data_IF_442858210312
#
_entry.id   IF_442858210312
#
_cell.length_a   1.000
_cell.length_b   1.000
_cell.length_c   1.000
_cell.angle_alpha   90.00
_cell.angle_beta   90.00
_cell.angle_gamma   90.00
#
_symmetry.space_group_name_H-M   'P 1'
#
loop_
_entity.id
_entity.type
_entity.pdbx_description
1 polymer ?
#
# COMPACT_ATOMS: atom_id res chain seq x y z
N UNK A 1 3.38 -7.44 -13.97
CA UNK A 1 4.38 -6.51 -14.27
C UNK A 1 5.76 -5.81 -13.29
N UNK A 2 6.61 -6.15 -13.10
CA UNK A 2 7.51 -5.40 -12.38
C UNK A 2 8.17 -4.41 -13.11
N UNK A 3 8.48 -3.22 -12.23
CA UNK A 3 8.96 -2.13 -13.04
C UNK A 3 10.30 -1.39 -11.78
N UNK A 4 12.01 -1.20 -12.17
CA UNK A 4 12.24 -0.61 -11.26
C UNK A 4 12.63 1.19 -11.73
N UNK A 5 12.57 1.78 -10.16
CA UNK A 5 12.85 3.27 -10.70
C UNK A 5 14.05 3.75 -9.67
N UNK A 6 14.35 4.79 -9.90
CA UNK A 6 15.54 5.48 -8.88
C UNK A 6 14.86 5.26 -7.25
N UNK A 7 15.72 4.54 -6.69
CA UNK A 7 15.56 4.45 -5.09
C UNK A 7 15.13 6.03 -4.66
N UNK A 8 13.62 6.29 -3.77
CA UNK A 8 12.66 7.24 -3.20
C UNK A 8 12.57 6.78 -1.99
N UNK A 9 12.34 8.34 -1.33
CA UNK A 9 11.72 8.38 -0.17
C UNK A 9 10.26 9.37 0.08
N UNK A 10 9.84 9.46 -1.36
CA UNK A 10 8.62 9.98 -1.85
C UNK A 10 8.28 9.27 -3.30
N UNK A 11 6.57 9.04 -3.05
CA UNK A 11 6.30 8.43 -4.00
C UNK A 11 5.01 9.18 -4.20
N UNK A 12 4.30 9.23 -5.68
CA UNK A 12 3.12 9.77 -6.10
C UNK A 12 2.98 8.77 -7.55
N UNK A 13 1.88 8.24 -7.10
CA UNK A 13 0.94 7.12 -8.28
C UNK A 13 -0.33 7.13 -8.18
N UNK A 14 -0.30 7.58 -9.49
CA UNK A 14 -1.93 7.95 -10.19
C UNK A 14 -2.91 6.57 -11.34
N UNK A 15 -4.05 6.43 -11.05
CA UNK A 15 -4.33 5.68 -11.82
C UNK A 15 -5.92 5.85 -12.06
N UNK A 16 -6.55 4.91 -13.10
CA UNK A 16 -7.62 4.79 -13.41
C UNK A 16 -8.20 3.34 -12.75
N UNK A 17 -9.24 3.09 -12.33
CA UNK A 17 -9.97 2.11 -11.78
C UNK A 17 -11.41 2.04 -11.89
N UNK A 18 -11.73 0.57 -12.79
CA UNK A 18 -12.99 0.25 -12.98
C UNK A 18 -13.14 -1.35 -12.43
N UNK A 19 -14.37 -1.39 -11.69
CA UNK A 19 -14.90 -2.94 -11.44
C UNK A 19 -16.02 -3.25 -12.08
N UNK A 20 -16.12 -4.48 -12.40
CA UNK A 20 -17.35 -4.94 -13.42
C UNK A 20 -18.34 -4.83 -12.31
N UNK A 21 -19.50 -4.56 -12.74
CA UNK A 21 -21.06 -4.41 -12.22
C UNK A 21 -21.59 -5.91 -11.50
N UNK A 22 -21.59 -5.48 -10.09
CA UNK A 22 -21.45 -6.61 -9.18
C UNK A 22 -20.46 -7.82 -8.97
N UNK A 23 -19.29 -6.75 -9.31
CA UNK A 23 -18.05 -7.57 -8.30
C UNK A 23 -18.02 -7.55 -6.69
N UNK A 24 -17.36 -8.84 -6.57
CA UNK A 24 -17.48 -9.17 -5.20
C UNK A 24 -16.02 -9.53 -4.20
N UNK A 25 -14.90 -8.68 -5.38
CA UNK A 25 -13.43 -9.06 -4.85
C UNK A 25 -13.36 -11.24 -4.37
N UNK A 26 -12.36 -11.37 -3.36
CA UNK A 26 -12.35 -12.32 -3.08
C UNK A 26 -12.88 -13.15 -1.98
N UNK A 27 -14.02 -12.33 -1.39
CA UNK A 27 -14.58 -12.79 -0.19
C UNK A 27 -13.59 -13.18 0.40
N UNK A 28 -12.18 -12.30 0.70
CA UNK A 28 -11.59 -12.77 1.85
C UNK A 28 -11.05 -11.44 2.64
N UNK A 29 -10.76 -11.19 3.62
CA UNK A 29 -10.39 -10.11 4.17
C UNK A 29 -8.83 -9.39 4.11
N UNK A 30 -8.03 -10.16 3.07
CA UNK A 30 -6.95 -9.90 2.78
C UNK A 30 -6.69 -10.06 1.20
N UNK A 31 -7.77 -10.33 0.68
CA UNK A 31 -7.49 -10.36 -0.39
C UNK A 31 -8.18 -9.54 -1.79
N UNK A 32 -7.84 -8.70 -2.74
CA UNK A 32 -6.87 -9.21 -3.56
C UNK A 32 -5.65 -8.47 -3.15
N UNK A 33 -4.66 -8.99 -3.61
CA UNK A 33 -3.09 -8.49 -4.16
C UNK A 33 -3.50 -7.78 -5.38
N UNK A 34 -2.98 -6.02 -5.23
CA UNK A 34 -3.39 -5.62 -6.58
C UNK A 34 -1.66 -4.74 -7.14
N UNK A 35 -1.36 -3.73 -6.65
CA UNK A 35 -0.08 -2.97 -6.51
C UNK A 35 0.44 -3.18 -5.38
N UNK A 36 2.16 -3.04 -5.88
CA UNK A 36 2.52 -3.41 -4.47
C UNK A 36 3.94 -2.93 -4.71
N UNK A 37 4.90 -2.18 -3.93
CA UNK A 37 5.73 -1.00 -3.81
C UNK A 37 6.67 -1.05 -2.65
N UNK A 38 8.04 -2.48 -3.30
CA UNK A 38 9.22 -3.34 -2.76
C UNK A 38 9.95 -2.35 -2.69
N UNK A 39 11.25 -2.01 -1.53
CA UNK A 39 11.96 -1.40 -1.02
C UNK A 39 13.11 -1.60 -2.22
N UNK A 40 14.27 -0.88 -1.63
CA UNK A 40 15.73 -1.32 -2.51
C UNK A 40 16.35 -2.38 -1.62
N UNK A 41 15.96 -2.63 -0.25
CA UNK A 41 16.60 -4.03 0.20
C UNK A 41 15.80 -4.88 -0.25
N UNK A 42 15.00 -4.68 -1.20
CA UNK A 42 14.32 -6.44 -1.91
C UNK A 42 14.91 -6.68 -3.13
N UNK A 43 15.13 -7.87 -3.40
CA UNK A 43 16.15 -7.60 -4.73
C UNK A 43 14.78 -8.18 -6.24
N UNK A 44 15.00 -8.30 -7.15
CA UNK A 44 13.91 -8.86 -8.36
C UNK A 44 13.37 -9.71 -8.11
N UNK A 45 14.23 -10.81 -6.96
CA UNK A 45 13.76 -12.35 -6.63
C UNK A 45 13.32 -12.51 -5.24
N UNK A 46 13.09 -11.26 -4.75
CA UNK A 46 12.45 -11.34 -3.53
C UNK A 46 10.86 -11.61 -3.03
N UNK A 47 10.16 -12.39 -2.41
CA UNK A 47 9.12 -12.70 -2.55
C UNK A 47 8.38 -12.03 -2.44
N UNK A 48 7.29 -11.67 -2.60
CA UNK A 48 6.30 -10.36 -2.35
C UNK A 48 5.33 -10.77 -1.38
N UNK A 49 5.47 -12.09 -0.36
CA UNK A 49 4.92 -12.17 0.59
C UNK A 49 6.01 -12.10 1.59
N UNK A 50 7.28 -12.42 1.42
CA UNK A 50 8.28 -12.02 2.57
C UNK A 50 9.82 -11.10 1.97
N UNK A 51 9.90 -9.53 2.78
CA UNK A 51 10.48 -8.52 2.65
C UNK A 51 10.91 -7.71 3.43
N UNK A 52 11.43 -6.69 3.33
CA UNK A 52 12.40 -5.37 3.98
C UNK A 52 11.30 -4.25 3.96
N UNK A 53 10.33 -4.33 3.46
CA UNK A 53 9.60 -3.10 3.51
C UNK A 53 8.66 -3.47 2.29
N UNK A 54 7.46 -3.90 2.38
CA UNK A 54 6.15 -3.70 0.99
C UNK A 54 4.96 -2.93 1.38
N UNK A 55 4.56 -1.84 0.32
CA UNK A 55 3.84 -1.18 0.80
C UNK A 55 2.57 -1.63 -0.35
N UNK A 56 1.44 -1.33 0.07
CA UNK A 56 0.18 -1.88 -0.55
C UNK A 56 -0.72 -0.79 -1.37
N UNK A 57 -1.20 -0.71 -2.45
CA UNK A 57 -2.15 0.21 -2.96
C UNK A 57 -3.08 -1.09 -3.72
N UNK A 58 -4.41 -0.81 -2.83
CA UNK A 58 -5.20 -2.10 -2.97
C UNK A 58 -6.86 -1.57 -2.56
N UNK A 59 -7.85 -2.71 -3.05
CA UNK A 59 -9.40 -2.64 -3.07
C UNK A 59 -10.12 -3.34 -2.29
N UNK A 60 -10.37 -3.43 -0.64
CA UNK A 60 -10.93 -4.30 -0.19
C UNK A 60 -12.44 -4.58 -0.50
N UNK A 61 -12.95 -5.32 -1.23
CA UNK A 61 -14.70 -5.95 -1.45
C UNK A 61 -14.69 -6.42 0.46
N UNK A 62 -16.00 -5.63 0.81
CA UNK A 62 -16.64 -6.25 2.03
C UNK A 62 -17.20 -7.91 1.82
N UNK A 63 -16.94 -8.87 2.65
CA UNK A 63 -16.99 -10.10 2.93
C UNK A 63 -18.71 -10.38 2.93
N UNK A 64 -19.58 -11.28 2.09
CA UNK A 64 -20.76 -10.74 2.15
C UNK A 64 -21.53 -9.73 1.51
N UNK A 65 -22.77 -9.27 1.88
CA UNK A 65 -23.57 -8.63 1.26
C UNK A 65 -23.22 -7.05 2.12
N UNK A 66 -22.96 -5.47 1.77
CA UNK A 66 -23.10 -5.76 0.16
C UNK A 66 -22.13 -5.52 -1.01
N UNK A 67 -21.02 -6.04 -0.59
CA UNK A 67 -19.69 -6.33 -1.56
C UNK A 67 -19.41 -4.45 -1.57
N UNK A 68 -19.26 -3.73 -0.93
CA UNK A 68 -18.80 -2.65 -0.91
C UNK A 68 -17.24 -2.64 -1.38
N UNK A 69 -17.15 -1.82 -2.47
CA UNK A 69 -15.05 -1.71 -2.70
C UNK A 69 -14.64 -0.74 -1.68
N UNK A 70 -13.67 -0.80 -0.73
CA UNK A 70 -12.86 0.20 -0.18
C UNK A 70 -11.92 0.39 -0.57
N UNK A 71 -11.09 1.55 -0.82
CA UNK A 71 -9.81 1.71 -0.78
C UNK A 71 -8.90 1.14 0.39
N UNK A 72 -7.49 0.87 0.01
CA UNK A 72 -6.92 -0.32 0.95
C UNK A 72 -5.31 0.20 1.09
N UNK A 73 -4.40 0.77 1.64
CA UNK A 73 -3.64 1.26 1.72
C UNK A 73 -3.09 -0.14 2.70
N UNK A 74 -1.59 -0.42 2.50
CA UNK A 74 -1.01 -1.14 3.66
C UNK A 74 0.58 -1.32 3.34
N UNK A 75 1.15 -1.58 4.63
CA UNK A 75 2.48 -2.16 4.59
C UNK A 75 2.69 -3.14 5.29
N UNK A 76 3.92 -3.81 4.81
CA UNK A 76 4.66 -5.20 5.83
C UNK A 76 5.97 -5.38 5.57
N UNK A 77 6.40 -5.40 6.81
CA UNK A 77 7.93 -5.59 6.92
C UNK A 77 8.51 -6.97 7.67
N UNK A 78 8.27 -8.56 6.78
CA UNK A 78 9.05 -9.36 7.38
C UNK A 78 9.97 -9.78 8.00
N UNK A 79 10.98 -9.31 7.01
CA UNK A 79 12.60 -9.49 7.35
C UNK A 79 13.05 -9.27 7.98
N UNK A 80 12.53 -7.98 8.96
CA UNK A 80 12.81 -7.46 10.24
C UNK A 80 11.92 -7.76 11.39
N UNK A 81 10.86 -8.61 11.80
CA UNK A 81 10.41 -9.12 12.69
C UNK A 81 11.57 -9.47 13.94
N UNK A 82 12.02 -8.95 14.96
CA UNK A 82 13.04 -9.31 16.11
C UNK A 82 12.21 -9.98 16.78
N UNK A 83 12.43 -11.22 17.29
CA UNK A 83 12.14 -12.59 18.00
C UNK A 83 12.99 -12.65 19.03
N UNK A 84 13.97 -11.87 19.04
CA UNK A 84 15.30 -11.71 20.05
C UNK A 84 14.91 -11.57 21.17
N UNK A 85 14.05 -10.66 21.31
CA UNK A 85 13.46 -9.93 22.53
C UNK A 85 12.12 -10.25 22.81
N UNK A 86 11.63 -11.30 22.77
CA UNK A 86 10.53 -12.12 22.97
C UNK A 86 9.37 -12.61 21.87
N UNK A 87 8.94 -12.91 22.16
CA UNK A 87 7.57 -13.35 21.57
C UNK A 87 6.64 -12.16 20.99
N UNK A 88 6.72 -12.09 19.51
CA UNK A 88 6.01 -11.02 18.87
C UNK A 88 4.18 -11.44 19.11
N UNK A 89 3.47 -10.39 19.20
CA UNK A 89 3.62 -8.66 19.05
C UNK A 89 3.85 -8.58 20.39
N UNK A 90 5.00 -7.66 20.36
CA UNK A 90 5.86 -6.72 21.34
C UNK A 90 6.18 -5.61 21.03
N UNK A 91 6.35 -4.66 22.43
CA UNK A 91 6.61 -3.30 21.42
C UNK A 91 7.93 -3.34 21.85
N UNK A 92 8.75 -3.08 20.48
CA UNK A 92 10.32 -2.88 20.88
C UNK A 92 10.99 -1.45 20.73
N UNK A 93 10.08 -0.39 20.65
CA UNK A 93 10.15 1.34 20.10
C UNK A 93 11.38 1.83 21.06
N UNK A 94 10.96 1.42 22.30
CA UNK A 94 12.10 1.76 23.54
C UNK A 94 13.45 0.97 23.70
N UNK A 95 13.34 -0.05 22.81
CA UNK A 95 14.91 -1.23 23.23
C UNK A 95 15.69 -1.22 22.18
N UNK A 96 15.20 -1.57 20.84
CA UNK A 96 15.96 -1.50 19.21
C UNK A 96 15.43 -0.91 18.46
N UNK A 97 16.07 -0.52 17.83
CA UNK A 97 15.55 -0.26 16.04
C UNK A 97 16.04 -1.65 15.10
N UNK A 98 16.18 -2.47 15.51
CA UNK A 98 16.21 -3.89 15.10
C UNK A 98 15.10 -4.59 14.79
N UNK A 99 14.09 -4.11 14.59
CA UNK A 99 12.67 -4.31 14.74
C UNK A 99 11.69 -4.57 13.33
N UNK A 100 11.09 -4.73 13.24
CA UNK A 100 9.82 -4.64 12.17
C UNK A 100 8.94 -3.48 12.18
N UNK A 101 8.86 -2.48 10.92
CA UNK A 101 8.15 -1.24 11.17
C UNK A 101 6.37 -1.68 11.50
N UNK A 102 5.99 -2.75 11.10
CA UNK A 102 4.88 -3.28 11.40
C UNK A 102 4.29 -3.59 12.70
N UNK A 103 3.07 -4.55 12.76
CA UNK A 103 2.56 -4.64 14.50
C UNK A 103 3.41 -5.58 15.26
N UNK A 104 4.02 -6.66 14.35
CA UNK A 104 4.72 -7.56 15.41
C UNK A 104 6.10 -7.10 16.44
N UNK A 105 6.54 -5.73 16.16
CA UNK A 105 7.55 -5.27 17.28
C UNK A 105 7.37 -3.58 17.03
N UNK A 106 6.42 -3.09 16.63
CA UNK A 106 5.81 -1.50 16.60
C UNK A 106 4.62 -1.66 16.46
N UNK A 107 3.71 -0.51 17.85
CA UNK A 107 2.47 -0.13 17.92
C UNK A 107 1.68 0.17 17.09
N UNK A 108 0.39 -0.66 16.87
CA UNK A 108 -0.30 -0.39 15.33
C UNK A 108 -0.46 1.41 15.65
N UNK A 109 -0.11 1.99 14.45
CA UNK A 109 -0.70 3.52 14.24
C UNK A 109 -2.38 4.13 14.63
N UNK A 110 -2.55 4.69 15.21
CA UNK A 110 -4.03 4.99 15.46
C UNK A 110 -4.77 4.80 13.31
N UNK A 111 -6.03 4.45 13.73
CA UNK A 111 -6.55 4.22 12.67
C UNK A 111 -5.87 3.25 11.58
N UNK A 112 -5.46 2.13 12.16
CA UNK A 112 -4.64 1.26 11.22
C UNK A 112 -5.23 0.09 11.96
N UNK A 113 -5.35 -1.16 11.04
CA UNK A 113 -5.71 -2.62 11.95
C UNK A 113 -4.31 -2.95 11.80
N UNK A 114 -3.72 -3.69 12.37
CA UNK A 114 -2.31 -4.48 12.70
C UNK A 114 -2.87 -5.89 12.46
N UNK A 115 -1.78 -6.10 12.03
CA UNK A 115 -1.59 -8.21 11.79
C UNK A 115 -0.03 -8.50 12.44
N UNK A 116 -0.03 -9.42 13.18
CA UNK A 116 0.93 -10.44 13.29
C UNK A 116 1.00 -11.97 13.73
N UNK A 117 1.11 -12.42 12.69
CA UNK A 117 1.24 -13.96 13.15
C UNK A 117 2.45 -14.77 12.67
N UNK A 118 2.68 -15.86 13.14
CA UNK A 118 3.90 -16.97 12.72
C UNK A 118 3.62 -17.48 11.60
N UNK A 119 4.56 -17.03 10.57
CA UNK A 119 4.50 -17.01 9.17
C UNK A 119 5.80 -16.92 8.37
N UNK A 120 6.74 -18.17 9.01
CA UNK A 120 8.25 -18.45 8.53
C UNK A 120 9.64 -17.27 8.30
N UNK A 121 9.26 -16.15 9.31
CA UNK A 121 9.14 -16.57 10.84
C UNK A 121 7.93 -15.97 11.19
N UNK A 122 7.50 -14.94 10.24
CA UNK A 122 6.35 -13.92 10.76
C UNK A 122 6.03 -13.20 10.23
N UNK A 123 4.45 -12.74 9.76
CA UNK A 123 4.32 -11.63 9.16
C UNK A 123 3.97 -10.71 9.93
N UNK A 124 4.20 -9.40 9.82
CA UNK A 124 4.41 -8.12 10.24
C UNK A 124 3.65 -7.47 9.10
N UNK A 125 2.97 -6.65 9.59
CA UNK A 125 1.52 -5.35 8.92
C UNK A 125 0.83 -4.37 9.51
N UNK A 126 0.40 -3.75 8.79
CA UNK A 126 -0.69 -2.74 9.47
C UNK A 126 -0.91 -1.87 7.73
N UNK A 127 -1.92 -1.97 8.31
CA UNK A 127 -3.49 -1.71 7.01
C UNK A 127 -4.48 -0.58 7.77
N UNK A 128 -4.79 0.35 6.32
CA UNK A 128 -5.43 1.26 6.45
C UNK A 128 -7.06 1.14 5.52
N UNK A 129 -7.71 0.73 5.94
CA UNK A 129 -8.94 0.79 5.26
C UNK A 129 -10.03 2.04 5.37
N UNK A 130 -10.12 2.53 3.70
CA UNK A 130 -11.43 3.87 4.10
C UNK A 130 -12.76 3.40 4.26
N UNK A 131 -13.26 4.33 4.64
CA UNK A 131 -14.72 4.45 5.67
C UNK A 131 -15.78 4.54 4.31
N UNK A 132 -15.33 5.02 3.34
CA UNK A 132 -15.64 5.49 1.93
C UNK A 132 -15.26 4.25 0.94
N UNK A 133 -16.79 4.19 0.46
CA UNK A 133 -16.53 3.08 -0.99
C UNK A 133 -16.85 3.88 -1.83
N UNK A 134 -16.50 2.37 -3.35
CA UNK A 134 -16.58 3.30 -4.55
C UNK A 134 -17.71 2.24 -5.29
N UNK A 135 -18.30 2.90 -6.40
CA UNK A 135 -18.93 2.14 -7.25
C UNK A 135 -18.64 1.30 -8.17
N UNK A 136 -18.96 0.35 -8.35
CA UNK A 136 -18.83 -0.63 -9.58
C UNK A 136 -19.40 -0.16 -11.18
N UNK A 137 -19.01 -0.57 -12.14
CA UNK A 137 -19.29 -0.06 -13.67
C UNK A 137 -18.61 1.40 -13.88
N UNK A 138 -18.34 2.05 -13.47
CA UNK A 138 -17.58 3.56 -13.54
C UNK A 138 -16.33 3.43 -13.29
N UNK A 139 -15.73 4.22 -13.95
CA UNK A 139 -14.06 4.80 -14.01
C UNK A 139 -13.81 5.47 -12.51
N UNK A 140 -12.95 5.41 -12.14
CA UNK A 140 -12.76 6.23 -10.45
C UNK A 140 -11.15 6.45 -10.30
N UNK A 141 -10.79 7.42 -10.70
CA UNK A 141 -9.62 8.43 -10.32
C UNK A 141 -8.61 8.02 -9.31
N UNK A 142 -8.15 7.31 -8.72
CA UNK A 142 -6.89 6.86 -7.81
C UNK A 142 -5.88 7.81 -8.22
N UNK A 143 -5.69 8.52 -6.64
CA UNK A 143 -4.14 9.18 -6.53
C UNK A 143 -3.44 8.85 -5.24
N UNK A 144 -2.31 8.47 -5.46
CA UNK A 144 -1.87 8.10 -3.79
C UNK A 144 -0.11 8.57 -3.45
N UNK A 145 0.30 9.36 -2.69
CA UNK A 145 1.00 9.92 -1.97
C UNK A 145 1.60 9.20 -0.96
N UNK A 146 2.93 9.08 -1.05
CA UNK A 146 3.41 8.26 0.44
C UNK A 146 4.99 9.08 0.54
N UNK A 147 5.01 9.65 1.28
CA UNK A 147 6.58 9.99 2.09
C UNK A 147 7.09 9.16 3.34
N UNK A 148 8.30 8.63 3.03
CA UNK A 148 8.75 8.03 4.21
C UNK A 148 8.91 8.86 5.56
N UNK A 149 9.28 8.20 6.68
CA UNK A 149 9.47 8.87 7.83
C UNK A 149 10.66 9.46 8.16
N UNK A 150 10.94 10.31 8.61
CA UNK A 150 12.24 10.35 9.15
C UNK A 150 13.34 10.03 10.76
N UNK A 151 14.16 10.07 10.24
CA UNK A 151 15.22 9.36 10.92
C UNK A 151 16.12 10.21 11.89
N UNK A 152 16.14 10.65 13.03
CA UNK A 152 16.27 11.58 13.88
C UNK A 152 17.35 10.63 15.36
N UNK A 153 17.99 11.52 15.66
CA UNK A 153 18.76 10.76 17.01
C UNK A 153 19.07 9.34 16.94
N UNK A 154 19.26 8.86 15.41
CA UNK A 154 19.31 7.17 15.43
C UNK A 154 18.14 6.41 15.94
N UNK A 155 17.18 7.07 15.43
CA UNK A 155 15.29 6.39 16.01
C UNK A 155 14.75 7.04 14.65
N UNK A 156 13.80 5.86 14.45
CA UNK A 156 12.91 6.87 12.74
C UNK A 156 11.70 6.90 14.17
N UNK A 157 11.48 7.94 13.60
CA UNK A 157 10.04 8.70 13.97
C UNK A 157 9.07 8.52 13.01
N UNK A 158 7.79 8.55 13.87
CA UNK A 158 6.66 7.91 13.44
C UNK A 158 5.70 9.17 12.84
N UNK A 159 6.43 9.79 11.21
CA UNK A 159 6.41 11.11 10.81
C UNK A 159 5.97 10.73 9.45
N UNK A 160 5.46 9.86 8.60
CA UNK A 160 5.31 9.22 7.21
C UNK A 160 4.37 9.34 7.19
N UNK A 161 4.03 9.89 6.05
CA UNK A 161 3.17 10.59 5.18
C UNK A 161 2.02 9.04 4.24
N UNK A 162 0.84 8.80 4.87
CA UNK A 162 0.09 7.87 3.74
C UNK A 162 -1.54 8.88 2.76
N UNK A 163 -1.06 8.81 1.72
CA UNK A 163 -2.63 9.61 1.88
C UNK A 163 -3.20 8.93 0.36
N UNK A 164 -4.58 8.87 0.33
CA UNK A 164 -5.34 8.32 -1.14
C UNK A 164 -6.70 9.44 -1.10
N UNK A 165 -7.01 9.75 -2.75
CA UNK A 165 -7.53 10.21 -2.90
C UNK A 165 -8.29 9.36 -3.94
N UNK A 166 -9.41 9.46 -3.66
CA UNK A 166 -10.55 8.81 -5.34
C UNK A 166 -11.82 10.03 -5.57
N UNK A 167 -11.66 10.30 -6.81
CA UNK A 167 -12.15 11.48 -7.70
C UNK A 167 -11.88 12.33 -6.73
N UNK A 168 -10.95 13.14 -6.62
CA UNK A 168 -10.57 14.35 -5.85
C UNK A 168 -10.84 14.74 -4.84
N UNK A 169 -11.25 13.63 -3.77
CA UNK A 169 -11.43 13.38 -2.98
C UNK A 169 -11.05 12.47 -1.61
N UNK A 170 -9.84 13.22 -0.95
CA UNK A 170 -9.02 12.39 0.34
C UNK A 170 -9.67 11.28 1.22
N UNK A 171 -9.94 9.69 1.04
CA UNK A 171 -10.55 9.00 1.85
C UNK A 171 -9.56 7.82 2.86
N UNK A 172 -8.03 8.57 2.83
CA UNK A 172 -7.19 8.07 3.67
C UNK A 172 -6.38 9.27 3.91
N UNK A 173 -5.98 9.92 4.81
CA UNK A 173 -5.06 10.73 5.61
C UNK A 173 -4.36 10.36 6.41
N UNK A 174 -3.18 9.71 6.67
CA UNK A 174 -2.25 9.74 7.61
C UNK A 174 -0.91 10.66 7.73
N UNK A 175 0.04 10.57 8.54
CA UNK A 175 0.65 11.23 8.80
C UNK A 175 1.70 10.92 10.02
N UNK A 176 1.81 9.41 10.29
CA UNK A 176 1.92 9.03 11.32
C UNK A 176 2.67 7.62 11.56
N UNK A 177 2.51 7.47 9.59
CA UNK A 177 3.18 6.02 9.41
C UNK A 177 4.65 5.39 9.49
N UNK A 178 4.97 4.44 9.99
CA UNK A 178 6.20 3.93 9.50
C UNK A 178 6.84 3.43 8.16
N UNK A 179 7.84 3.85 8.00
CA UNK A 179 8.40 2.64 7.15
C UNK A 179 9.85 2.52 6.71
N UNK A 180 10.91 2.65 7.78
CA UNK A 180 12.15 2.49 8.06
C UNK A 180 12.50 2.76 9.77
N UNK A 181 13.04 1.80 10.38
CA UNK A 181 13.74 2.45 11.51
C UNK A 181 14.96 3.04 11.02
N UNK A 182 15.57 3.51 12.15
CA UNK A 182 17.15 3.61 12.00
C UNK A 182 18.30 2.40 11.40
N UNK A 183 17.65 1.10 11.54
CA UNK A 183 18.29 0.09 11.24
C UNK A 183 18.50 -0.17 9.97
N UNK A 184 17.81 0.47 9.16
CA UNK A 184 17.23 0.71 7.72
C UNK A 184 17.27 2.06 7.36
N UNK A 185 18.26 3.15 7.79
CA UNK A 185 17.77 4.56 7.93
C UNK A 185 18.31 4.81 6.35
N UNK A 186 18.74 4.33 5.55
CA UNK A 186 18.85 4.70 3.87
C UNK A 186 18.09 3.89 3.17
N UNK A 187 17.08 2.81 3.56
CA UNK A 187 15.83 2.12 2.77
C UNK A 187 14.90 3.40 2.20
N UNK A 188 14.09 3.06 1.14
CA UNK A 188 13.89 3.36 -0.33
C UNK A 188 13.17 2.45 -0.84
N UNK A 189 11.86 2.84 -1.25
CA UNK A 189 10.91 2.54 -2.24
C UNK A 189 11.62 1.91 -3.56
N UNK A 190 11.70 1.20 -4.48
CA UNK A 190 12.99 0.90 -5.65
C UNK A 190 12.04 0.61 -7.00
N UNK A 191 11.27 -0.45 -6.46
CA UNK A 191 10.43 -0.71 -7.85
C UNK A 191 8.63 -0.70 -7.20
N UNK A 192 7.76 -1.03 -8.67
CA UNK A 192 6.62 -0.95 -8.63
C UNK A 192 6.58 -2.43 -9.39
N UNK A 193 5.29 -2.87 -8.33
CA UNK A 193 4.77 -4.29 -9.01
C UNK A 193 3.01 -3.90 -9.39
N UNK A 194 2.43 -4.63 -10.50
CA UNK A 194 1.39 -4.70 -10.82
C UNK A 194 1.13 -6.11 -10.93
N UNK A 195 0.42 -6.95 -9.82
CA UNK A 195 0.35 -8.24 -9.59
C UNK A 195 -1.46 -8.27 -9.01
N UNK A 196 -1.78 -8.65 -10.17
CA UNK A 196 -3.33 -8.58 -9.48
C UNK A 196 -3.61 -10.05 -9.40
N UNK A 197 -3.66 -10.50 -7.94
CA UNK A 197 -3.68 -11.73 -7.45
C UNK A 197 -5.27 -12.48 -6.60
N UNK A 198 -5.91 -13.40 -6.22
CA UNK A 198 -6.89 -13.50 -5.49
C UNK A 198 -6.37 -14.82 -5.41
N UNK A 199 -5.47 -15.17 -4.17
CA UNK A 199 -4.61 -16.50 -3.76
C UNK A 199 -6.12 -17.48 -3.92
N UNK A 200 -7.25 -17.15 -3.27
CA UNK A 200 -8.19 -18.10 -2.63
C UNK A 200 -8.80 -18.32 -3.89
N UNK A 201 -9.09 -17.99 -5.22
CA UNK A 201 -10.11 -17.99 -6.05
C UNK A 201 -11.03 -16.76 -6.04
N UNK A 202 -11.57 -16.60 -7.13
CA UNK A 202 -12.93 -15.43 -7.35
C UNK A 202 -14.22 -16.35 -7.18
N UNK A 203 -14.96 -16.13 -6.38
CA UNK A 203 -16.33 -16.68 -6.49
C UNK A 203 -17.03 -16.33 -7.26
N UNK A 204 -16.97 -15.22 -8.26
CA UNK A 204 -17.27 -14.95 -9.98
C UNK A 204 -16.67 -15.20 -10.88
N UNK A 205 -16.80 -15.16 -11.99
CA UNK A 205 -15.94 -14.55 -13.24
C UNK A 205 -16.55 -13.04 -12.79
N UNK A 206 -15.11 -12.17 -12.69
CA UNK A 206 -15.38 -10.73 -12.57
C UNK A 206 -14.21 -10.38 -13.06
N UNK A 207 -14.16 -8.80 -14.27
CA UNK A 207 -13.14 -8.16 -14.15
C UNK A 207 -13.04 -7.48 -13.66
N UNK A 208 -11.79 -6.38 -14.07
CA UNK A 208 -11.19 -4.91 -13.35
C UNK A 208 -10.26 -4.10 -14.83
N UNK A 209 -10.35 -3.56 -14.54
CA UNK A 209 -9.63 -2.48 -15.85
C UNK A 209 -9.17 -1.38 -14.71
N UNK A 210 -7.53 -1.21 -15.36
CA UNK A 210 -6.95 -0.24 -14.81
C UNK A 210 -6.06 0.89 -16.07
N UNK A 211 -6.00 2.03 -15.79
CA UNK A 211 -5.50 2.34 -17.17
C UNK A 211 -5.14 3.87 -16.44
N UNK A 212 -4.05 4.85 -17.16
CA UNK A 212 -3.34 6.02 -17.40
C UNK A 212 -2.59 5.54 -15.84
N UNK A 213 -1.97 4.03 -15.85
CA UNK A 213 -0.72 4.59 -14.67
C UNK A 213 0.24 5.05 -14.95
N UNK A 214 0.59 6.36 -13.76
CA UNK A 214 2.06 6.85 -13.50
C UNK A 214 2.22 6.24 -12.44
N UNK A 215 3.66 6.29 -12.39
CA UNK A 215 4.46 6.34 -11.22
C UNK A 215 5.65 7.51 -11.29
N UNK A 216 5.39 8.43 -9.56
CA UNK A 216 6.52 9.45 -9.62
C UNK A 216 7.38 9.86 -8.60
N UNK A 217 8.61 9.78 -8.65
CA UNK A 217 9.50 9.72 -7.50
C UNK A 217 10.01 11.78 -7.22
N UNK A 218 9.59 12.54 -7.83
CA UNK A 218 9.85 13.91 -7.66
C UNK A 218 9.51 14.85 -6.61
N UNK A 219 8.80 14.15 -5.69
CA UNK A 219 8.33 14.66 -4.43
C UNK A 219 7.00 15.61 -5.07
N UNK A 220 6.05 15.46 -4.06
CA UNK A 220 4.81 16.45 -4.45
C UNK A 220 4.23 16.34 -5.58
N UNK A 221 3.54 16.07 -6.10
CA UNK A 221 2.53 16.77 -7.44
C UNK A 221 1.64 17.66 -6.74
N UNK A 222 2.59 19.04 -7.49
CA UNK A 222 2.26 20.42 -6.70
C UNK A 222 1.34 20.47 -5.56
N UNK A 223 1.71 21.05 -4.53
CA UNK A 223 0.70 20.81 -3.54
C UNK A 223 -0.67 21.86 -3.59
N UNK A 224 -1.46 22.02 -4.77
CA UNK A 224 -2.34 22.17 -5.55
C UNK A 224 -2.90 21.00 -5.37
N UNK A 225 -4.28 20.78 -4.52
CA UNK A 225 -5.13 19.56 -5.08
C UNK A 225 -5.69 19.42 -6.29
N UNK A 226 -5.83 18.12 -6.77
CA UNK A 226 -6.31 18.49 -8.04
C UNK A 226 -7.08 18.45 -8.35
N UNK A 227 -7.49 19.49 -8.99
CA UNK A 227 -8.86 19.58 -9.68
C UNK A 227 -9.56 19.17 -9.59
N UNK A 228 -10.92 18.80 -8.62
CA UNK A 228 -11.69 18.26 -8.94
C UNK A 228 -12.53 17.67 -10.23
N UNK A 229 -12.08 16.52 -10.52
CA UNK A 229 -13.02 15.45 -11.87
C UNK A 229 -14.11 15.33 -11.35
N UNK A 230 -15.41 15.50 -10.64
CA UNK A 230 -16.12 14.11 -10.65
C UNK A 230 -16.20 13.65 -12.08
N UNK A 231 -16.57 12.01 -11.63
CA UNK A 231 -15.55 11.13 -12.04
C UNK A 231 -16.03 11.02 -13.63
N UNK A 232 -14.40 10.47 -13.89
CA UNK A 232 -14.39 10.60 -15.29
C UNK A 232 -15.89 9.44 -15.46
N UNK A 233 -16.31 9.71 -16.59
CA UNK A 233 -17.20 8.14 -17.50
C UNK A 233 -16.79 8.11 -18.35
N UNK A 234 -16.07 8.66 -19.10
CA UNK A 234 -15.37 8.74 -20.14
C UNK A 234 -14.30 7.74 -20.15
N UNK A 235 -14.22 6.76 -21.41
CA UNK A 235 -13.31 5.64 -21.00
C UNK A 235 -11.64 6.15 -21.71
N UNK A 236 -10.99 5.74 -20.76
CA UNK A 236 -9.37 6.63 -21.11
C UNK A 236 -9.38 6.07 -22.86
N UNK A 237 -8.09 6.54 -23.50
CA UNK A 237 -7.63 6.40 -24.52
C UNK A 237 -6.81 5.05 -24.44
N UNK A 238 -6.61 4.05 -25.40
CA UNK A 238 -6.37 3.09 -25.68
C UNK A 238 -4.94 2.98 -24.91
N UNK A 239 -3.87 2.33 -23.74
CA UNK A 239 -3.03 2.42 -23.59
C UNK A 239 -1.62 1.98 -23.86
N UNK A 240 -1.08 3.38 -23.93
CA UNK A 240 0.02 3.66 -24.48
C UNK A 240 1.53 3.29 -23.62
N UNK A 241 1.03 2.03 -22.37
CA UNK A 241 2.61 1.88 -21.67
C UNK A 241 1.83 2.74 -20.21
N UNK A 242 3.13 1.78 -19.35
CA UNK A 242 3.49 2.60 -18.14
C UNK A 242 4.51 3.76 -18.40
N UNK A 243 4.10 4.30 -17.42
CA UNK A 243 4.98 5.67 -17.62
C UNK A 243 5.59 6.02 -15.93
N UNK A 244 7.10 5.84 -16.23
CA UNK A 244 7.51 6.43 -15.01
C UNK A 244 8.37 7.67 -15.46
N UNK A 245 8.29 8.34 -14.25
CA UNK A 245 8.64 9.67 -14.38
C UNK A 245 9.38 10.40 -13.16
#
# INVERSE_FOLDING_TARGET
MRKKFTPSDSLYVSFYVKFQSGWRGSQKAYHPHLILIPSNLDTDYTPLANNYLQTYIEFLSDVGSPYAIKPFLGIQDEKRVNTSNGTPPNNLTAVTENRSVGYCNTPVPAGATGICYADNPYYSGDYWISNSSISTNVWHKVEVYFKMNTISGGKGQSDGIMQEWIDGVKVIDRSNVMYRTAQDATKKWAQFVLAPWIGDGSPIAQTMWIDELKVSTSGSGSGTTPPLSGGDTTPPAVPTGVTVS
#
